data_IF_834534936164
#
_entry.id   IF_834534936164
#
_cell.length_a   1.000
_cell.length_b   1.000
_cell.length_c   1.000
_cell.angle_alpha   90.00
_cell.angle_beta   90.00
_cell.angle_gamma   90.00
#
_symmetry.space_group_name_H-M   'P 1'
#
loop_
_entity.id
_entity.type
_entity.pdbx_description
1 polymer ?
#
# COMPACT_ATOMS: atom_id res chain seq x y z
N UNK A 1 -1.36 -2.91 -12.51
CA UNK A 1 0.25 -2.21 -11.76
C UNK A 1 1.25 -2.95 -12.05
N UNK A 2 2.47 -2.46 -12.50
CA UNK A 2 3.82 -2.66 -12.85
C UNK A 2 5.46 -2.08 -11.92
N UNK A 3 5.64 -2.76 -11.41
CA UNK A 3 7.05 -1.88 -10.75
C UNK A 3 7.11 -0.92 -11.91
N UNK A 4 7.39 0.38 -10.86
CA UNK A 4 7.81 1.87 -11.45
C UNK A 4 6.76 2.23 -11.95
N UNK A 5 5.51 2.00 -12.13
CA UNK A 5 4.06 2.60 -12.17
C UNK A 5 3.92 3.50 -10.88
N UNK A 6 3.72 5.07 -11.33
CA UNK A 6 2.82 5.62 -10.17
C UNK A 6 1.57 5.07 -9.99
N UNK A 7 1.27 5.17 -8.19
CA UNK A 7 -0.26 4.76 -7.74
C UNK A 7 -1.21 5.94 -7.04
N UNK A 8 -2.15 6.35 -7.93
CA UNK A 8 -3.50 7.32 -7.27
C UNK A 8 -4.14 6.38 -6.72
N UNK A 9 -4.46 6.84 -5.17
CA UNK A 9 -5.57 6.14 -4.23
C UNK A 9 -6.41 7.35 -4.20
N UNK A 10 -7.54 7.35 -4.52
CA UNK A 10 -8.89 8.29 -4.58
C UNK A 10 -9.65 7.92 -3.09
N UNK A 11 -10.51 8.54 -2.48
CA UNK A 11 -11.27 7.86 -1.61
C UNK A 11 -12.69 9.07 -2.03
N UNK A 12 -13.60 8.60 -2.41
CA UNK A 12 -14.81 8.75 -3.36
C UNK A 12 -15.73 9.24 -2.18
N UNK A 13 -16.72 10.38 -2.53
CA UNK A 13 -18.20 10.76 -2.07
C UNK A 13 -18.88 9.60 -1.94
N UNK A 14 -18.89 8.79 -3.12
CA UNK A 14 -20.15 8.71 -3.47
C UNK A 14 -19.35 6.51 -5.17
N UNK A 15 -20.04 5.76 -4.78
CA UNK A 15 -19.66 4.93 -5.71
C UNK A 15 -19.75 5.43 -7.19
N UNK A 16 -20.64 6.01 -7.57
CA UNK A 16 -21.21 6.99 -8.85
C UNK A 16 -20.07 7.53 -9.39
N UNK A 17 -19.88 8.39 -8.24
CA UNK A 17 -18.42 9.46 -8.57
C UNK A 17 -16.88 8.25 -8.93
N UNK A 18 -17.02 6.99 -7.75
CA UNK A 18 -16.07 6.30 -8.19
C UNK A 18 -15.83 5.59 -9.99
N UNK A 19 -17.19 5.17 -10.40
CA UNK A 19 -17.50 4.99 -11.68
C UNK A 19 -17.38 6.10 -12.64
N UNK A 20 -17.66 6.90 -12.63
CA UNK A 20 -17.40 8.11 -13.86
C UNK A 20 -15.81 8.36 -13.56
N UNK A 21 -15.05 8.48 -12.61
CA UNK A 21 -13.63 8.32 -12.77
C UNK A 21 -13.17 7.30 -13.39
N UNK A 22 -13.72 6.08 -13.26
CA UNK A 22 -12.58 5.05 -14.05
C UNK A 22 -13.43 4.86 -15.53
N UNK A 23 -14.49 5.35 -15.77
CA UNK A 23 -14.87 5.30 -17.31
C UNK A 23 -14.46 6.33 -17.70
N UNK A 24 -13.80 7.55 -17.14
CA UNK A 24 -13.10 8.63 -18.17
C UNK A 24 -11.77 8.32 -18.04
N UNK A 25 -10.81 7.10 -17.74
CA UNK A 25 -9.76 6.96 -17.52
C UNK A 25 -9.03 7.11 -19.32
N UNK A 26 -7.97 7.53 -19.83
CA UNK A 26 -7.28 7.36 -20.70
C UNK A 26 -6.25 5.95 -21.04
N UNK A 27 -5.99 5.84 -21.76
CA UNK A 27 -5.21 4.56 -22.13
C UNK A 27 -3.76 4.07 -21.14
N UNK A 28 -3.35 5.92 -21.14
CA UNK A 28 -1.64 5.45 -20.00
C UNK A 28 -2.29 5.41 -18.62
N UNK A 29 -3.72 5.31 -17.98
CA UNK A 29 -3.56 4.52 -17.10
C UNK A 29 -4.52 3.50 -16.43
N UNK A 30 -4.78 2.39 -15.54
CA UNK A 30 -5.24 1.56 -15.43
C UNK A 30 -6.01 1.77 -14.09
N UNK A 31 -7.69 1.37 -13.77
CA UNK A 31 -7.84 0.95 -12.69
C UNK A 31 -7.49 -0.33 -11.73
N UNK A 32 -6.79 -0.36 -11.13
CA UNK A 32 -6.39 -1.77 -10.13
C UNK A 32 -7.56 -2.17 -9.43
N UNK A 33 -8.03 -1.32 -8.91
CA UNK A 33 -9.16 -1.76 -7.81
C UNK A 33 -9.95 -1.06 -7.25
N UNK A 34 -11.18 -1.10 -7.45
CA UNK A 34 -12.53 -0.50 -6.80
C UNK A 34 -12.94 -0.84 -5.48
N UNK A 35 -13.06 -0.33 -5.09
CA UNK A 35 -13.47 -0.90 -3.10
C UNK A 35 -14.64 0.03 -2.61
N UNK A 36 -16.02 -1.06 -2.62
CA UNK A 36 -17.24 -0.02 -2.25
C UNK A 36 -17.12 0.02 -0.80
N UNK A 37 -17.42 1.10 0.35
CA UNK A 37 -17.76 1.25 1.33
C UNK A 37 -19.13 2.02 2.01
N UNK A 38 -18.90 1.91 3.14
CA UNK A 38 -20.83 2.75 3.60
C UNK A 38 -20.96 3.40 2.84
N UNK A 39 -20.10 4.66 2.70
CA UNK A 39 -20.67 6.18 2.80
C UNK A 39 -19.57 6.75 1.22
N UNK A 40 -18.96 5.75 0.66
CA UNK A 40 -18.18 5.83 -0.48
C UNK A 40 -17.66 4.88 -1.32
N UNK A 41 -16.46 5.02 -1.84
CA UNK A 41 -15.63 4.35 -2.78
C UNK A 41 -14.14 4.84 -2.60
N UNK A 42 -13.16 3.64 -2.47
CA UNK A 42 -11.63 4.17 -2.35
C UNK A 42 -11.29 3.23 -3.75
N UNK A 43 -10.74 4.20 -5.01
CA UNK A 43 -10.47 3.74 -6.36
C UNK A 43 -8.88 3.75 -6.46
N UNK A 44 -8.03 2.55 -6.99
CA UNK A 44 -6.89 2.50 -7.07
C UNK A 44 -6.58 2.48 -8.61
N UNK A 45 -5.92 3.57 -9.01
CA UNK A 45 -5.04 3.85 -10.46
C UNK A 45 -3.70 3.76 -10.43
N UNK A 46 -3.46 3.14 -11.34
CA UNK A 46 -2.04 2.73 -11.42
C UNK A 46 -1.42 3.42 -13.15
N UNK A 47 -0.36 3.95 -12.97
CA UNK A 47 0.34 4.00 -14.60
C UNK A 47 1.26 5.33 -14.37
N UNK A 48 1.53 6.43 -15.34
CA UNK A 48 2.08 7.45 -15.43
C UNK A 48 1.71 8.53 -14.66
N UNK A 49 2.88 8.71 -13.84
CA UNK A 49 2.70 9.79 -12.80
C UNK A 49 2.00 11.02 -13.35
N UNK A 50 2.69 11.97 -14.38
CA UNK A 50 1.75 12.92 -14.61
C UNK A 50 0.28 12.70 -15.43
N UNK A 51 0.31 11.52 -15.61
CA UNK A 51 -1.65 11.38 -16.40
C UNK A 51 -2.23 11.14 -15.07
N UNK A 52 -1.89 10.60 -13.78
CA UNK A 52 -2.32 10.66 -12.63
C UNK A 52 -2.64 11.73 -12.30
N UNK A 53 -1.54 12.77 -11.95
CA UNK A 53 -1.49 14.23 -11.68
C UNK A 53 -2.76 14.98 -12.13
N UNK A 54 -3.17 14.77 -13.33
CA UNK A 54 -4.49 14.93 -14.68
C UNK A 54 -5.55 14.99 -14.08
N UNK A 55 -5.61 13.64 -12.94
CA UNK A 55 -6.97 13.13 -12.00
C UNK A 55 -7.08 13.71 -10.99
N UNK A 56 -6.50 14.43 -10.06
CA UNK A 56 -6.15 14.96 -8.89
C UNK A 56 -7.10 16.33 -9.17
N UNK A 57 -7.89 16.50 -8.25
CA UNK A 57 -9.36 17.41 -8.68
C UNK A 57 -10.29 17.05 -9.07
N UNK A 58 -10.56 15.57 -9.68
CA UNK A 58 -12.37 15.33 -9.94
C UNK A 58 -12.85 15.53 -8.83
N UNK A 59 -14.08 16.07 -9.53
CA UNK A 59 -15.64 16.26 -8.41
C UNK A 59 -16.02 14.99 -7.15
N UNK A 60 -15.85 15.32 -6.03
CA UNK A 60 -16.48 14.07 -5.51
C UNK A 60 -15.33 13.21 -5.00
N UNK A 61 -14.11 13.27 -4.82
CA UNK A 61 -13.07 12.86 -4.05
C UNK A 61 -12.66 13.70 -2.98
N UNK A 62 -12.77 13.03 -1.45
CA UNK A 62 -12.76 13.54 -0.45
C UNK A 62 -11.31 13.28 0.28
N UNK A 63 -10.48 12.57 -0.16
CA UNK A 63 -8.97 12.34 -0.20
C UNK A 63 -8.53 11.57 -0.96
N UNK A 64 -7.05 12.26 -1.68
CA UNK A 64 -6.64 11.55 -2.48
C UNK A 64 -5.22 11.45 -1.91
N UNK A 65 -4.21 10.59 -2.42
CA UNK A 65 -2.88 10.10 -2.05
C UNK A 65 -2.16 10.10 -3.32
N UNK A 66 -1.22 10.08 -4.06
CA UNK A 66 -0.13 9.89 -4.78
C UNK A 66 1.20 9.24 -4.60
N UNK A 67 1.37 7.88 -4.60
CA UNK A 67 2.72 7.19 -4.66
C UNK A 67 3.37 7.25 -5.76
N UNK A 68 4.62 8.11 -6.06
CA UNK A 68 5.07 8.15 -7.45
C UNK A 68 5.65 7.32 -8.14
N UNK A 69 6.17 6.18 -7.37
CA UNK A 69 6.62 4.77 -8.09
C UNK A 69 6.54 4.15 -6.92
N UNK A 70 5.91 2.76 -7.37
CA UNK A 70 6.02 1.38 -6.91
C UNK A 70 7.38 0.52 -7.28
N UNK A 71 8.12 0.33 -6.19
CA UNK A 71 9.02 -1.04 -6.19
C UNK A 71 8.01 -2.45 -6.36
N UNK A 72 9.64 -2.89 -7.03
CA UNK A 72 8.68 -4.63 -7.80
C UNK A 72 8.42 -5.18 -6.12
N UNK A 73 9.20 -5.14 -5.08
CA UNK A 73 8.98 -5.74 -3.46
C UNK A 73 7.22 -5.07 -3.66
N UNK A 74 7.21 -3.99 -3.35
CA UNK A 74 5.40 -3.67 -3.09
C UNK A 74 4.71 -4.20 -3.98
N UNK A 75 4.84 -3.92 -5.47
CA UNK A 75 3.86 -4.65 -6.19
C UNK A 75 4.05 -6.25 -5.62
N UNK A 76 5.39 -7.07 -5.70
CA UNK A 76 4.88 -8.86 -5.09
C UNK A 76 4.07 -8.83 -4.27
N UNK A 77 4.57 -8.08 -2.96
CA UNK A 77 3.87 -8.08 -1.41
C UNK A 77 2.29 -7.44 -1.50
N UNK A 78 1.82 -6.34 -2.42
CA UNK A 78 -0.04 -6.82 -2.57
C UNK A 78 -0.33 -7.78 -3.62
N UNK A 79 0.32 -8.18 -4.51
CA UNK A 79 -0.30 -9.33 -5.18
C UNK A 79 -0.59 -10.59 -3.77
N UNK A 80 0.32 -10.71 -3.03
CA UNK A 80 0.28 -11.98 -2.27
C UNK A 80 1.39 -12.94 -3.03
N UNK A 81 2.48 -12.65 -4.09
CA UNK A 81 3.12 -13.54 -4.78
C UNK A 81 4.48 -13.97 -3.71
N UNK A 82 4.85 -12.94 -2.77
CA UNK A 82 6.08 -13.92 -1.29
C UNK A 82 5.32 -14.29 -0.38
N UNK A 83 6.17 -15.17 0.27
CA UNK A 83 5.89 -14.59 2.10
C UNK A 83 7.18 -15.48 2.08
N UNK A 84 8.20 -14.55 2.48
CA UNK A 84 9.62 -14.71 2.66
C UNK A 84 9.87 -15.01 4.31
N UNK A 85 10.43 -16.31 4.98
CA UNK A 85 10.69 -16.58 5.89
C UNK A 85 11.37 -14.84 6.87
N UNK A 86 10.42 -14.88 8.14
CA UNK A 86 11.65 -13.60 8.56
C UNK A 86 12.93 -13.36 9.04
N UNK A 87 13.23 -12.46 8.43
CA UNK A 87 14.65 -12.07 8.45
C UNK A 87 15.02 -11.24 9.56
N UNK A 88 15.61 -10.54 10.48
CA UNK A 88 16.08 -9.69 11.26
C UNK A 88 15.22 -9.24 11.95
N UNK A 89 14.67 -8.04 11.94
CA UNK A 89 13.45 -7.29 12.53
C UNK A 89 12.07 -7.56 11.47
N UNK A 90 11.05 -7.46 12.52
CA UNK A 90 9.51 -7.53 11.75
C UNK A 90 8.74 -5.88 12.11
N UNK A 91 8.51 -5.50 10.83
CA UNK A 91 7.49 -4.65 10.68
C UNK A 91 6.03 -4.75 10.67
N UNK A 92 5.26 -3.91 11.04
CA UNK A 92 3.83 -3.68 10.79
C UNK A 92 3.36 -2.44 10.73
N UNK A 93 2.80 -2.02 9.60
CA UNK A 93 2.20 -0.63 9.88
C UNK A 93 0.65 -0.90 8.85
N UNK A 94 -0.07 -0.31 9.93
CA UNK A 94 -1.72 -0.14 9.66
C UNK A 94 -2.19 1.28 9.86
N UNK A 95 -3.10 1.86 8.57
CA UNK A 95 -3.44 2.84 8.68
C UNK A 95 -5.06 2.66 7.60
N UNK A 96 -6.05 3.71 8.39
CA UNK A 96 -7.09 3.74 7.55
C UNK A 96 -6.78 4.40 6.11
N UNK A 97 -5.71 5.00 5.96
CA UNK A 97 -5.50 5.44 4.80
C UNK A 97 -4.64 4.46 3.76
N UNK A 98 -4.92 4.41 2.79
CA UNK A 98 -4.31 2.94 1.70
C UNK A 98 -3.34 3.66 1.32
N UNK A 99 -3.60 4.76 0.64
CA UNK A 99 -1.88 5.33 0.09
C UNK A 99 -0.87 5.25 1.07
N UNK A 100 -1.50 5.80 2.31
CA UNK A 100 0.03 5.61 3.21
C UNK A 100 0.71 4.60 3.35
N UNK A 101 -0.51 3.73 3.37
CA UNK A 101 0.09 1.89 3.47
C UNK A 101 1.20 2.06 1.89
N UNK A 102 0.61 1.69 1.02
CA UNK A 102 1.72 1.74 0.01
C UNK A 102 2.96 3.03 0.26
N UNK A 103 2.82 3.73 0.65
CA UNK A 103 3.69 4.87 0.54
C UNK A 103 5.08 4.43 1.60
N UNK A 104 4.54 3.68 2.54
CA UNK A 104 5.72 3.03 3.62
C UNK A 104 6.25 1.98 3.59
N UNK A 105 5.07 1.38 2.64
CA UNK A 105 5.90 -0.16 2.15
C UNK A 105 6.95 0.42 0.80
N UNK A 106 6.32 1.29 0.27
CA UNK A 106 7.68 1.57 -0.64
C UNK A 106 8.99 2.15 -0.30
N UNK A 107 8.66 3.16 0.78
CA UNK A 107 9.82 3.46 1.79
C UNK A 107 10.52 2.46 2.21
N UNK A 108 9.92 1.35 3.06
CA UNK A 108 10.28 -0.03 3.64
C UNK A 108 11.68 -0.25 3.01
N UNK A 109 11.03 -0.63 1.60
CA UNK A 109 11.87 -1.24 0.32
C UNK A 109 13.11 -0.44 0.23
N UNK A 110 12.92 0.73 -0.09
CA UNK A 110 13.82 2.02 -0.01
C UNK A 110 14.87 1.70 0.87
N UNK A 111 14.22 1.41 1.66
CA UNK A 111 15.76 1.62 3.00
C UNK A 111 16.33 0.06 3.35
N UNK A 112 15.56 -0.81 2.18
CA UNK A 112 16.81 -2.49 1.90
C UNK A 112 15.69 -3.06 3.33
N UNK A 113 14.47 -3.29 3.75
CA UNK A 113 13.74 -3.93 4.23
C UNK A 113 12.56 -4.52 3.05
N UNK A 114 12.36 -5.51 3.06
CA UNK A 114 11.23 -6.47 2.17
C UNK A 114 10.20 -6.37 2.63
N UNK A 115 8.89 -5.44 2.09
CA UNK A 115 7.64 -5.82 2.42
C UNK A 115 7.41 -6.98 1.67
N UNK A 116 6.75 -8.11 2.32
CA UNK A 116 6.05 -9.17 1.96
C UNK A 116 4.68 -9.51 1.88
N UNK A 117 3.72 -8.46 2.68
CA UNK A 117 2.31 -9.04 2.88
C UNK A 117 1.92 -7.45 2.86
N UNK A 118 0.99 -6.94 1.73
CA UNK A 118 0.43 -5.73 1.98
C UNK A 118 -1.36 -6.26 1.69
N UNK A 119 -1.86 -5.96 2.52
CA UNK A 119 -2.93 -6.36 2.15
C UNK A 119 -4.23 -4.95 3.13
N UNK A 120 -5.67 -4.77 2.38
CA UNK A 120 -6.70 -4.35 2.15
C UNK A 120 -7.56 -5.50 3.25
N UNK A 121 -8.44 -4.42 4.01
CA UNK A 121 -8.80 -5.45 5.02
C UNK A 121 -10.71 -5.04 4.79
N UNK A 122 -11.55 -6.04 4.41
CA UNK A 122 -12.60 -5.89 4.04
C UNK A 122 -13.64 -5.85 4.98
N UNK A 123 -14.64 -5.33 4.95
CA UNK A 123 -15.75 -5.13 6.09
C UNK A 123 -15.66 -4.24 7.37
N UNK A 124 -14.98 -3.17 7.03
CA UNK A 124 -15.19 -2.22 8.52
C UNK A 124 -14.73 -1.08 7.91
N UNK A 125 -14.07 0.12 8.66
CA UNK A 125 -13.82 1.40 8.51
C UNK A 125 -12.33 0.41 7.74
N UNK A 126 -11.89 1.42 6.59
CA UNK A 126 -11.32 1.00 5.28
C UNK A 126 -9.89 0.79 6.11
N UNK A 127 -9.34 -0.38 6.42
CA UNK A 127 -7.81 -0.40 6.98
C UNK A 127 -6.94 -1.21 6.25
N UNK A 128 -5.66 -1.05 5.41
CA UNK A 128 -4.64 -1.51 5.17
C UNK A 128 -3.28 -1.61 5.62
N UNK A 129 -2.78 -2.77 5.41
CA UNK A 129 -1.42 -3.16 6.26
C UNK A 129 -0.34 -3.17 5.32
N UNK A 130 0.63 -3.17 6.25
CA UNK A 130 2.05 -3.66 5.36
C UNK A 130 2.90 -4.40 6.47
N UNK A 131 3.35 -5.50 5.87
CA UNK A 131 4.22 -6.15 6.94
C UNK A 131 5.58 -6.19 5.84
N UNK A 132 6.67 -5.79 7.18
CA UNK A 132 8.43 -6.28 6.11
C UNK A 132 9.03 -6.56 6.98
N UNK A 133 10.35 -7.30 6.28
CA UNK A 133 11.37 -7.70 7.61
C UNK A 133 12.79 -7.32 7.03
N UNK A 134 13.38 -7.18 7.14
CA UNK A 134 15.18 -7.54 7.00
C UNK A 134 15.90 -6.91 7.86
N UNK A 135 17.45 -6.88 7.80
CA UNK A 135 18.36 -6.62 9.21
C UNK A 135 18.64 -5.30 9.05
N UNK A 136 17.99 -4.77 8.44
CA UNK A 136 18.33 -2.94 8.13
C UNK A 136 18.20 -1.95 9.63
N UNK A 137 19.27 -1.43 9.61
CA UNK A 137 19.44 -0.49 10.74
C UNK A 137 18.31 0.46 10.59
N UNK A 138 17.35 0.01 11.84
CA UNK A 138 15.74 1.26 12.07
C UNK A 138 16.45 2.81 11.92
N UNK A 139 17.37 3.09 12.11
CA UNK A 139 18.31 4.60 12.42
C UNK A 139 17.71 5.36 10.96
N UNK A 140 17.86 4.69 9.97
CA UNK A 140 17.46 4.99 8.34
C UNK A 140 16.02 5.20 8.26
N UNK A 141 15.02 5.02 9.31
CA UNK A 141 13.87 4.91 9.18
C UNK A 141 13.60 6.41 10.54
N UNK A 142 14.41 7.50 10.84
CA UNK A 142 14.24 8.64 11.42
C UNK A 142 13.98 9.33 11.03
N UNK A 143 12.79 10.49 11.07
CA UNK A 143 12.20 11.14 10.33
C UNK A 143 11.03 11.29 9.56
N UNK A 144 10.43 10.20 9.55
CA UNK A 144 9.21 9.99 8.69
C UNK A 144 7.82 10.03 9.75
N UNK A 145 7.16 11.17 9.56
CA UNK A 145 5.92 11.30 10.43
C UNK A 145 4.65 9.35 10.95
N UNK A 146 4.91 9.12 10.10
CA UNK A 146 4.20 7.87 10.08
C UNK A 146 4.83 6.58 11.17
N UNK A 147 6.52 6.94 11.42
CA UNK A 147 6.65 6.04 12.56
C UNK A 147 6.06 5.59 13.81
N UNK A 148 5.56 6.33 14.33
CA UNK A 148 4.99 6.78 15.55
C UNK A 148 4.06 5.55 15.65
N UNK A 149 3.70 5.09 14.37
CA UNK A 149 2.36 4.27 14.42
C UNK A 149 2.72 2.89 13.60
N UNK A 150 4.53 3.27 13.53
CA UNK A 150 4.89 1.45 12.35
C UNK A 150 5.05 0.63 14.35
N UNK A 151 4.82 -0.27 14.26
CA UNK A 151 5.41 -1.58 15.09
C UNK A 151 6.40 -2.51 14.35
N UNK A 152 7.64 -1.64 15.48
CA UNK A 152 8.92 -2.78 15.09
C UNK A 152 8.86 -3.84 15.78
N UNK A 153 9.75 -5.18 16.04
CA UNK A 153 9.69 -5.84 16.73
C UNK A 153 11.36 -6.18 15.78
N UNK A 154 12.23 -6.05 16.75
CA UNK A 154 13.73 -6.46 16.62
C UNK A 154 13.58 -7.61 17.03
N UNK A 155 14.12 -8.49 16.40
CA UNK A 155 14.70 -9.73 16.37
C UNK A 155 13.31 -10.90 17.26
N UNK A 156 12.41 -10.95 16.16
CA UNK A 156 10.69 -11.78 16.57
C UNK A 156 10.91 -12.92 16.85
N UNK A 157 10.25 -13.49 17.92
CA UNK A 157 9.83 -14.70 18.50
C UNK A 157 10.40 -15.74 17.83
N UNK A 158 10.54 -17.17 17.90
CA UNK A 158 10.67 -18.14 17.20
C UNK A 158 9.24 -18.65 16.77
N UNK A 159 8.42 -18.43 17.55
CA UNK A 159 6.59 -18.54 17.64
C UNK A 159 6.20 -17.61 16.05
N UNK A 160 6.51 -16.54 16.07
CA UNK A 160 6.03 -15.72 14.88
C UNK A 160 7.21 -15.76 14.05
N UNK A 161 8.14 -16.24 13.92
CA UNK A 161 8.82 -16.66 12.64
C UNK A 161 8.29 -17.93 11.80
N UNK A 162 7.85 -19.41 12.63
CA UNK A 162 6.97 -20.56 12.79
C UNK A 162 5.88 -20.05 11.71
N UNK A 163 5.50 -18.91 12.50
CA UNK A 163 3.71 -18.91 12.07
C UNK A 163 4.01 -18.43 10.32
N UNK A 164 4.99 -17.28 10.30
CA UNK A 164 5.04 -17.29 8.60
C UNK A 164 6.48 -17.94 7.74
N UNK A 165 6.68 -19.16 8.87
CA UNK A 165 7.35 -20.02 7.90
C UNK A 165 6.42 -21.02 6.98
N UNK A 166 5.44 -21.37 7.82
CA UNK A 166 4.63 -22.59 7.57
C UNK A 166 3.82 -22.76 6.65
N UNK A 167 2.94 -21.08 6.19
CA UNK A 167 2.11 -21.13 5.14
C UNK A 167 2.28 -20.71 3.91
N UNK A 168 2.09 -20.85 2.74
CA UNK A 168 1.80 -19.50 1.27
C UNK A 168 0.45 -19.39 1.52
N UNK A 169 -0.32 -18.43 1.66
CA UNK A 169 -1.39 -18.23 2.03
C UNK A 169 -2.54 -17.75 0.46
#
# INVERSE_FOLDING_TARGET
MKPGDALLVLEMESLGKAYEVIQGLANAVEAVEMIPGATGAVVMIAGNETALKGLQGHAGITRQRLVPSLSEAVVQAYLGLENPPLDGNFFCFESPDLGEVFEVADTLAQKGFAPFDLRILRGGPWKAYVLATGRGGTESLAGFPWLVRLTHIPSPSASLRDYFSLKPH
#
